data_IF_161198876923
#
_entry.id   IF_161198876923
#
_cell.length_a   1.000
_cell.length_b   1.000
_cell.length_c   1.000
_cell.angle_alpha   90.00
_cell.angle_beta   90.00
_cell.angle_gamma   90.00
#
_symmetry.space_group_name_H-M   'P 1'
#
loop_
_entity.id
_entity.type
_entity.pdbx_description
1 polymer ?
#
# COMPACT_ATOMS: atom_id res chain seq x y z
N UNK A 1 -17.73 -1.51 18.27
CA UNK A 1 -16.23 -1.38 19.53
C UNK A 1 -15.31 -0.29 18.36
N UNK A 2 -14.81 0.46 19.04
CA UNK A 2 -14.18 1.86 18.39
C UNK A 2 -12.46 1.00 17.95
N UNK A 3 -11.97 1.07 16.64
CA UNK A 3 -10.59 0.83 16.50
C UNK A 3 -9.59 1.79 17.02
N UNK A 4 -8.74 1.01 17.41
CA UNK A 4 -7.64 2.03 18.03
C UNK A 4 -6.74 2.69 16.74
N UNK A 5 -6.99 3.77 16.48
CA UNK A 5 -6.49 4.94 15.70
C UNK A 5 -5.62 5.54 16.21
N UNK A 6 -4.17 5.74 15.95
CA UNK A 6 -3.48 7.22 16.28
C UNK A 6 -4.24 8.56 15.90
N UNK A 7 -3.53 9.74 16.11
CA UNK A 7 -4.25 10.63 16.60
C UNK A 7 -3.43 11.87 15.01
N UNK A 8 -2.12 10.95 14.54
CA UNK A 8 -0.64 11.91 13.82
C UNK A 8 -1.21 11.13 12.58
N UNK A 9 -1.93 12.01 11.42
CA UNK A 9 -1.67 11.87 10.32
C UNK A 9 -0.34 11.21 9.51
N UNK A 10 -0.03 10.65 8.84
CA UNK A 10 1.38 9.83 8.36
C UNK A 10 0.53 9.96 6.88
N UNK A 11 2.03 10.30 6.15
CA UNK A 11 1.83 11.01 4.44
C UNK A 11 3.16 9.27 3.83
N UNK A 12 2.42 9.09 3.01
CA UNK A 12 3.37 7.90 2.20
C UNK A 12 3.12 8.58 0.62
N UNK A 13 4.31 7.81 -0.27
CA UNK A 13 4.47 7.98 -1.50
C UNK A 13 4.12 6.69 -2.14
N UNK A 14 3.19 6.25 -2.87
CA UNK A 14 2.87 5.52 -3.74
C UNK A 14 4.35 5.47 -4.89
N UNK A 15 5.14 4.26 -5.19
CA UNK A 15 5.96 5.10 -6.80
C UNK A 15 5.36 4.16 -7.45
N UNK A 16 5.14 4.65 -8.32
CA UNK A 16 4.79 4.04 -9.84
C UNK A 16 5.76 4.50 -10.94
N UNK A 17 6.70 3.33 -10.82
CA UNK A 17 8.36 3.66 -12.22
C UNK A 17 7.33 3.37 -13.03
N UNK A 18 6.27 3.51 -13.85
CA UNK A 18 5.94 3.17 -14.50
C UNK A 18 5.46 4.73 -15.69
N UNK A 19 6.01 4.51 -17.58
CA UNK A 19 5.51 5.05 -18.08
C UNK A 19 4.66 4.77 -18.32
N UNK A 20 3.33 5.56 -18.66
CA UNK A 20 2.11 4.66 -19.11
C UNK A 20 1.74 5.13 -20.47
N UNK A 21 2.37 6.19 -21.38
CA UNK A 21 2.41 6.79 -22.35
C UNK A 21 2.99 6.05 -23.60
N UNK A 22 2.06 5.27 -24.48
CA UNK A 22 3.22 4.34 -25.37
C UNK A 22 4.24 5.55 -26.16
N UNK A 23 5.14 4.78 -26.37
CA UNK A 23 6.32 5.69 -27.35
C UNK A 23 7.20 6.41 -26.75
N UNK A 24 7.30 6.61 -25.23
CA UNK A 24 8.02 7.74 -24.73
C UNK A 24 8.70 6.79 -23.85
N UNK A 25 10.18 6.04 -24.56
CA UNK A 25 11.33 5.04 -23.69
C UNK A 25 12.13 6.13 -22.81
N UNK A 26 12.84 5.46 -21.86
CA UNK A 26 12.80 3.58 -20.97
C UNK A 26 11.63 3.57 -20.70
N UNK A 27 11.23 2.55 -20.49
CA UNK A 27 10.29 1.75 -19.97
C UNK A 27 9.83 1.92 -18.36
N UNK A 28 11.70 1.55 -17.89
CA UNK A 28 11.70 0.94 -16.73
C UNK A 28 12.91 2.26 -15.98
N UNK A 29 13.00 2.76 -15.03
CA UNK A 29 14.14 3.83 -14.79
C UNK A 29 14.94 2.86 -14.31
N UNK A 30 16.56 3.98 -14.85
CA UNK A 30 17.40 3.83 -14.40
C UNK A 30 17.98 3.74 -12.74
N UNK A 31 18.90 2.89 -12.44
CA UNK A 31 18.93 2.52 -11.39
C UNK A 31 19.75 4.13 -10.30
N UNK A 32 20.23 5.09 -10.58
CA UNK A 32 20.44 6.48 -10.28
C UNK A 32 19.04 7.35 -9.93
N UNK A 33 17.57 6.87 -11.16
CA UNK A 33 16.43 7.06 -10.73
C UNK A 33 15.88 6.88 -9.60
N UNK A 34 15.88 5.66 -9.35
CA UNK A 34 15.46 5.06 -8.37
C UNK A 34 16.01 5.03 -6.52
N UNK A 35 17.18 5.80 -6.97
CA UNK A 35 18.20 6.37 -5.76
C UNK A 35 17.81 7.36 -5.42
N UNK A 36 17.97 8.76 -6.50
CA UNK A 36 16.99 9.85 -6.31
C UNK A 36 15.58 9.97 -5.89
N UNK A 37 14.50 8.91 -5.93
CA UNK A 37 13.24 9.04 -5.78
C UNK A 37 13.41 8.73 -4.26
N UNK A 38 14.17 8.09 -3.94
CA UNK A 38 14.64 7.69 -2.37
C UNK A 38 15.03 8.49 -1.67
N UNK A 39 16.09 9.21 -2.11
CA UNK A 39 16.77 10.53 -1.45
C UNK A 39 15.64 11.78 -1.33
N UNK A 40 14.76 12.00 -2.67
CA UNK A 40 13.47 12.86 -2.77
C UNK A 40 12.70 12.98 -1.55
N UNK A 41 12.12 11.42 -1.51
CA UNK A 41 10.97 11.71 -0.53
C UNK A 41 11.43 11.65 0.98
N UNK A 42 12.59 10.95 0.75
CA UNK A 42 13.32 11.03 1.95
C UNK A 42 13.26 12.45 2.71
N UNK A 43 14.02 13.73 2.14
CA UNK A 43 14.33 15.09 2.03
C UNK A 43 13.14 15.77 1.81
N UNK A 44 12.24 15.65 1.36
CA UNK A 44 10.76 16.18 1.39
C UNK A 44 9.81 15.46 2.87
N UNK A 45 10.17 15.16 3.46
CA UNK A 45 9.63 15.04 4.46
C UNK A 45 8.76 14.05 4.60
N UNK A 46 8.08 13.39 4.07
CA UNK A 46 7.51 12.39 3.88
C UNK A 46 7.55 10.96 4.84
N UNK A 47 6.57 9.99 5.30
CA UNK A 47 6.69 9.36 6.26
C UNK A 47 7.22 8.36 5.89
N UNK A 48 6.58 7.52 4.27
CA UNK A 48 6.76 6.28 4.00
C UNK A 48 6.48 6.33 2.83
N UNK A 49 7.51 5.15 1.65
CA UNK A 49 6.91 5.33 0.17
C UNK A 49 7.06 3.01 0.20
N UNK A 50 5.81 3.40 -0.80
CA UNK A 50 5.48 2.18 -1.51
C UNK A 50 5.64 1.58 -2.39
N UNK A 51 5.58 0.59 -2.96
CA UNK A 51 5.69 -0.21 -3.92
C UNK A 51 4.86 -0.97 -4.05
N UNK A 52 3.95 -1.05 -5.48
CA UNK A 52 2.92 -2.40 -6.04
C UNK A 52 3.60 -3.58 -6.44
N UNK A 53 2.97 -4.42 -6.81
CA UNK A 53 3.31 -5.66 -7.43
C UNK A 53 1.95 -6.34 -8.51
N UNK A 54 3.11 -6.67 -9.63
CA UNK A 54 2.36 -7.26 -10.64
C UNK A 54 3.18 -8.16 -11.33
N UNK A 55 3.30 -9.46 -11.41
CA UNK A 55 4.10 -10.68 -12.26
C UNK A 55 4.19 -10.17 -13.63
N UNK A 56 2.85 -10.27 -13.76
CA UNK A 56 2.89 -10.16 -15.53
C UNK A 56 1.46 -8.98 -15.94
N UNK A 57 1.60 -7.54 -15.77
CA UNK A 57 1.18 -6.53 -16.34
C UNK A 57 1.35 -6.20 -17.42
N UNK A 58 0.35 -5.45 -18.10
CA UNK A 58 0.64 -4.76 -19.63
C UNK A 58 1.41 -3.88 -18.98
N UNK A 59 1.78 -3.02 -18.06
CA UNK A 59 2.86 -1.90 -18.13
C UNK A 59 3.92 -2.57 -17.25
N UNK A 60 5.41 -2.61 -17.68
CA UNK A 60 6.47 -2.97 -16.77
C UNK A 60 6.48 -2.76 -15.78
N UNK A 61 6.73 -3.00 -14.15
CA UNK A 61 6.80 -3.01 -13.23
C UNK A 61 7.86 -3.79 -12.56
N UNK A 62 8.58 -3.31 -11.68
CA UNK A 62 9.67 -3.98 -11.68
C UNK A 62 9.30 -5.15 -9.59
N UNK A 63 9.98 -6.20 -9.33
CA UNK A 63 9.82 -7.04 -8.23
C UNK A 63 9.56 -5.88 -7.41
N UNK A 64 8.87 -6.11 -6.32
CA UNK A 64 8.54 -4.66 -5.17
C UNK A 64 9.64 -5.50 -4.13
N UNK A 65 10.15 -6.81 -3.61
CA UNK A 65 10.97 -6.84 -2.88
C UNK A 65 12.12 -6.59 -3.19
N UNK A 66 12.86 -6.79 -4.41
CA UNK A 66 14.04 -6.06 -5.01
C UNK A 66 14.10 -4.73 -5.07
N UNK A 67 12.95 -4.25 -5.09
CA UNK A 67 13.37 -2.49 -5.47
C UNK A 67 12.84 -2.24 -4.06
N UNK A 68 12.61 -2.84 -2.95
CA UNK A 68 12.78 -2.43 -1.67
C UNK A 68 13.58 -2.47 -1.36
N UNK A 69 14.45 -3.67 -1.11
CA UNK A 69 15.93 -3.75 -0.72
C UNK A 69 16.86 -2.73 -1.33
N UNK A 70 16.14 -2.67 -2.18
CA UNK A 70 17.30 -1.14 -3.22
C UNK A 70 16.89 0.21 -2.55
N UNK A 71 16.11 0.44 -2.22
CA UNK A 71 15.69 1.44 -1.25
C UNK A 71 15.60 1.39 0.26
N UNK A 72 16.32 0.42 0.84
CA UNK A 72 16.28 0.33 2.35
C UNK A 72 17.47 1.14 2.72
N UNK A 73 18.50 0.29 1.78
CA UNK A 73 20.19 0.80 1.65
C UNK A 73 20.52 2.45 1.61
N UNK A 74 19.06 3.25 1.04
CA UNK A 74 19.60 4.59 0.50
C UNK A 74 18.82 5.71 1.47
N UNK A 75 17.61 5.35 2.02
CA UNK A 75 16.92 5.77 3.02
C UNK A 75 16.73 4.87 4.76
N UNK A 76 17.13 5.74 6.05
CA UNK A 76 17.45 5.18 6.99
C UNK A 76 16.18 6.12 7.93
N UNK A 77 15.60 6.67 7.41
CA UNK A 77 14.30 7.15 7.83
C UNK A 77 12.45 6.37 7.19
N UNK A 78 12.80 6.52 6.29
CA UNK A 78 11.34 5.87 5.59
C UNK A 78 10.73 5.05 6.07
N UNK A 79 10.04 4.38 6.17
CA UNK A 79 9.01 3.09 6.03
C UNK A 79 8.86 2.62 5.03
N UNK A 80 8.84 1.66 4.83
CA UNK A 80 8.88 0.85 3.24
C UNK A 80 7.69 0.15 3.49
N UNK A 81 6.78 0.18 2.47
CA UNK A 81 5.67 -1.18 2.10
C UNK A 81 5.66 -1.45 0.94
N UNK A 82 4.57 -2.64 1.19
CA UNK A 82 3.94 -2.91 -0.58
C UNK A 82 2.69 -2.45 -0.43
N UNK A 83 1.78 -2.01 -1.48
CA UNK A 83 0.64 -1.41 -1.59
C UNK A 83 0.47 -1.71 -3.03
N UNK A 84 0.10 -2.97 -3.54
CA UNK A 84 -0.29 -3.90 -2.57
C UNK A 84 0.81 -5.38 -2.77
N UNK A 85 1.20 -6.27 -2.29
CA UNK A 85 2.05 -7.68 -2.78
C UNK A 85 0.64 -8.53 -3.04
N UNK A 86 0.54 -9.36 -3.82
CA UNK A 86 -0.08 -9.97 -4.54
C UNK A 86 0.27 -11.40 -3.93
N UNK A 87 -0.23 -11.53 -3.07
CA UNK A 87 0.49 -12.90 -1.83
C UNK A 87 0.05 -14.19 -2.23
N UNK A 88 -0.83 -14.64 -3.15
CA UNK A 88 -2.12 -15.45 -3.57
C UNK A 88 -0.95 -15.84 -4.57
N UNK A 89 -0.08 -15.25 -5.20
CA UNK A 89 0.39 -15.70 -6.43
C UNK A 89 1.76 -16.49 -6.29
N UNK A 90 1.62 -16.36 -4.93
CA UNK A 90 3.18 -17.15 -4.41
C UNK A 90 3.72 -17.69 -3.66
N UNK A 91 3.78 -19.08 -3.15
CA UNK A 91 4.37 -20.01 -2.14
C UNK A 91 4.14 -19.17 -0.44
N UNK A 92 3.76 -19.32 0.59
CA UNK A 92 4.40 -17.86 1.47
C UNK A 92 5.47 -18.83 2.32
N UNK A 93 5.76 -19.70 1.82
CA UNK A 93 7.33 -20.31 2.96
C UNK A 93 8.30 -19.47 2.31
N UNK A 94 8.88 -19.47 0.87
CA UNK A 94 9.85 -18.36 0.39
C UNK A 94 9.46 -17.01 1.20
N UNK A 95 8.26 -16.37 0.55
CA UNK A 95 7.80 -14.71 0.78
C UNK A 95 8.33 -14.79 2.35
N UNK A 96 7.66 -15.93 3.49
CA UNK A 96 8.03 -15.34 4.69
C UNK A 96 9.79 -15.56 5.33
N UNK A 97 10.17 -15.77 4.35
CA UNK A 97 12.06 -15.66 4.15
C UNK A 97 12.34 -14.70 3.66
N UNK A 98 11.89 -14.40 2.26
CA UNK A 98 11.63 -12.62 2.25
C UNK A 98 11.67 -11.22 2.96
N UNK A 99 10.86 -11.55 3.79
CA UNK A 99 9.89 -10.64 4.56
C UNK A 99 10.68 -10.48 5.90
N UNK A 100 11.22 -11.41 6.24
CA UNK A 100 12.10 -11.63 7.29
C UNK A 100 13.50 -11.02 7.38
N UNK A 101 14.23 -11.11 5.68
CA UNK A 101 15.40 -10.45 5.47
C UNK A 101 15.36 -9.14 5.38
N UNK A 102 13.98 -8.21 4.84
CA UNK A 102 13.61 -7.23 4.28
C UNK A 102 13.79 -6.57 5.54
N UNK A 103 12.76 -6.78 6.60
CA UNK A 103 12.44 -6.61 7.93
C UNK A 103 13.82 -6.53 8.35
N UNK A 104 14.95 -7.14 8.61
CA UNK A 104 15.81 -6.90 8.87
C UNK A 104 17.09 -5.54 7.96
N UNK A 105 16.86 -5.54 6.89
CA UNK A 105 17.80 -4.81 6.15
C UNK A 105 16.82 -3.63 6.53
N UNK A 106 15.60 -3.26 6.42
CA UNK A 106 14.98 -1.91 7.10
C UNK A 106 14.83 -1.78 8.71
N UNK A 107 15.90 -2.79 9.73
CA UNK A 107 15.51 -2.20 10.94
C UNK A 107 14.46 -2.10 11.96
N UNK A 108 13.47 -2.77 10.98
CA UNK A 108 11.87 -2.94 11.50
C UNK A 108 11.38 -1.71 10.86
N UNK A 109 10.99 -1.30 9.64
CA UNK A 109 10.55 -0.17 8.90
C UNK A 109 9.67 -1.17 7.73
N UNK A 110 9.55 -1.78 7.85
CA UNK A 110 8.67 -2.53 6.83
C UNK A 110 7.36 -2.62 7.18
N UNK A 111 6.31 -2.50 6.71
CA UNK A 111 4.90 -2.57 6.23
C UNK A 111 4.68 -3.12 5.25
N UNK A 112 4.12 -5.06 5.26
CA UNK A 112 3.55 -5.64 4.41
C UNK A 112 2.11 -5.62 4.10
N UNK A 113 1.92 -4.73 3.19
CA UNK A 113 0.56 -4.62 2.38
C UNK A 113 0.13 -5.76 1.50
N UNK A 114 -1.05 -6.05 1.86
CA UNK A 114 -1.60 -7.86 0.65
C UNK A 114 -2.63 -7.66 0.18
N UNK A 115 -2.73 -7.85 -1.13
CA UNK A 115 -3.53 -7.91 -2.09
C UNK A 115 -3.77 -9.47 -2.31
N UNK A 116 -5.43 -9.72 -3.02
CA UNK A 116 -5.95 -10.66 -3.74
C UNK A 116 -5.77 -10.54 -5.15
N UNK A 117 -5.58 -9.88 -5.84
CA UNK A 117 -5.27 -9.55 -7.27
C UNK A 117 -6.69 -10.17 -7.66
N UNK A 118 -6.52 -10.28 -9.25
CA UNK A 118 -7.62 -10.81 -10.28
C UNK A 118 -7.98 -9.99 -11.49
N UNK A 119 -7.34 -8.60 -11.45
CA UNK A 119 -7.42 -7.64 -12.16
C UNK A 119 -7.23 -8.35 -13.54
N UNK A 120 -5.66 -9.20 -13.69
CA UNK A 120 -5.49 -9.47 -14.35
C UNK A 120 -5.32 -11.35 -14.42
N UNK A 121 -6.09 -11.87 -15.04
CA UNK A 121 -6.16 -13.20 -14.85
C UNK A 121 -4.88 -14.16 -15.65
N UNK A 122 -4.32 -13.72 -16.57
CA UNK A 122 -3.20 -14.21 -16.72
C UNK A 122 -2.15 -14.09 -15.47
N UNK A 123 -1.85 -13.34 -14.85
CA UNK A 123 -0.92 -13.98 -14.04
C UNK A 123 -1.32 -14.56 -12.94
N UNK A 124 -2.01 -15.03 -12.97
CA UNK A 124 -2.65 -16.70 -12.07
C UNK A 124 -2.73 -17.50 -13.21
N UNK A 125 -2.71 -17.88 -14.30
CA UNK A 125 -2.00 -18.98 -15.38
C UNK A 125 -0.83 -18.75 -15.00
N UNK A 126 -0.32 -17.80 -15.03
CA UNK A 126 1.51 -17.90 -15.39
C UNK A 126 2.37 -18.67 -13.91
N UNK A 127 1.59 -18.18 -12.83
CA UNK A 127 1.64 -18.54 -11.11
C UNK A 127 1.10 -19.90 -11.04
N UNK A 128 0.21 -20.87 -11.93
CA UNK A 128 -0.34 -22.06 -11.76
C UNK A 128 -1.29 -22.17 -10.78
N UNK A 129 -1.85 -20.45 -10.64
CA UNK A 129 -2.96 -20.67 -9.22
C UNK A 129 -4.33 -20.36 -9.96
N UNK A 130 -5.25 -21.04 -9.40
CA UNK A 130 -6.61 -21.13 -9.88
C UNK A 130 -7.15 -19.67 -9.17
N UNK A 131 -8.11 -18.67 -10.47
CA UNK A 131 -8.27 -17.31 -9.60
C UNK A 131 -9.03 -17.45 -8.43
N UNK A 132 -10.85 -18.26 -8.55
CA UNK A 132 -11.58 -19.00 -7.39
C UNK A 132 -10.94 -19.04 -6.46
N UNK A 133 -9.68 -19.66 -6.21
CA UNK A 133 -8.69 -19.64 -4.96
C UNK A 133 -8.20 -18.81 -4.10
N UNK A 134 -7.54 -17.39 -4.95
CA UNK A 134 -6.97 -16.57 -4.45
C UNK A 134 -7.75 -15.76 -2.78
N UNK A 135 -8.95 -15.74 -2.56
CA UNK A 135 -9.36 -15.08 -1.34
C UNK A 135 -8.52 -16.20 -0.18
N UNK A 136 -8.85 -17.65 -0.57
CA UNK A 136 -8.65 -18.70 0.57
C UNK A 136 -6.80 -19.04 0.55
N UNK A 137 -6.73 -18.81 -0.29
CA UNK A 137 -4.92 -19.09 -0.74
C UNK A 137 -4.00 -17.97 -0.23
N UNK A 138 -5.09 -16.67 -0.07
CA UNK A 138 -4.27 -15.18 0.46
C UNK A 138 -4.42 -15.80 2.86
N UNK A 139 -5.90 -16.24 3.25
CA UNK A 139 -5.83 -16.65 4.27
C UNK A 139 -4.89 -17.44 4.80
N UNK A 140 -4.85 -18.49 4.40
CA UNK A 140 -4.01 -19.25 5.04
C UNK A 140 -2.64 -19.26 4.47
N UNK A 141 -2.01 -18.50 3.50
CA UNK A 141 -0.88 -17.89 3.59
C UNK A 141 -0.58 -16.94 4.82
N UNK A 142 -1.23 -16.13 4.99
CA UNK A 142 -0.91 -15.33 6.11
C UNK A 142 -0.59 -16.26 7.55
N UNK A 143 -1.60 -17.16 7.62
CA UNK A 143 -1.34 -18.29 8.85
C UNK A 143 -0.06 -18.36 8.82
N UNK A 144 0.21 -19.26 7.28
CA UNK A 144 1.40 -19.45 7.50
C UNK A 144 2.53 -18.60 7.46
N UNK A 145 2.82 -17.36 7.29
CA UNK A 145 3.29 -16.58 7.17
C UNK A 145 3.89 -16.29 8.91
N UNK A 146 2.16 -16.14 9.54
CA UNK A 146 2.66 -15.92 11.13
C UNK A 146 3.22 -17.03 12.03
N UNK A 147 3.14 -17.80 11.47
CA UNK A 147 3.31 -19.53 11.98
C UNK A 147 4.91 -19.44 11.83
N UNK A 148 5.55 -18.97 10.86
CA UNK A 148 7.06 -19.29 10.43
C UNK A 148 7.57 -18.13 11.28
N UNK A 149 6.99 -16.61 11.58
CA UNK A 149 7.70 -16.17 11.83
C UNK A 149 7.94 -16.10 13.53
N UNK A 150 7.56 -17.33 13.72
CA UNK A 150 7.40 -17.19 15.31
C UNK A 150 9.03 -17.36 15.54
N UNK A 151 9.88 -17.75 14.58
CA UNK A 151 11.13 -18.19 14.87
C UNK A 151 11.51 -19.46 15.42
N UNK A 152 10.09 -20.24 16.22
CA UNK A 152 10.22 -21.42 16.43
C UNK A 152 9.73 -22.73 15.74
N UNK A 153 9.97 -23.64 16.08
CA UNK A 153 9.73 -25.27 15.16
C UNK A 153 8.03 -25.43 14.78
N UNK A 154 7.69 -25.06 13.89
CA UNK A 154 6.16 -25.08 13.00
C UNK A 154 5.71 -25.69 12.33
N UNK A 155 4.49 -26.22 12.52
CA UNK A 155 3.39 -27.20 11.60
C UNK A 155 2.30 -26.66 11.53
N UNK A 156 2.33 -26.48 10.10
CA UNK A 156 1.00 -26.37 9.40
C UNK A 156 0.72 -27.32 8.51
N UNK A 157 -1.06 -27.43 9.18
CA UNK A 157 -1.62 -28.48 7.90
C UNK A 157 -3.04 -27.72 7.47
N UNK A 158 -3.04 -27.19 6.06
CA UNK A 158 -3.85 -26.51 5.41
C UNK A 158 -4.25 -26.99 4.26
N UNK A 159 -5.18 -26.57 3.17
CA UNK A 159 -5.99 -27.02 2.15
C UNK A 159 -4.70 -26.81 1.18
N UNK A 160 -4.09 -25.83 1.44
CA UNK A 160 -3.03 -25.09 -0.09
C UNK A 160 -1.40 -25.58 0.45
N UNK A 161 -1.15 -25.90 1.90
CA UNK A 161 0.05 -25.93 2.26
C UNK A 161 -0.02 -26.40 3.41
N UNK A 162 1.30 -27.59 3.39
CA UNK A 162 1.27 -28.60 4.38
C UNK A 162 3.06 -28.52 4.64
N UNK A 163 3.42 -28.57 5.97
CA UNK A 163 4.93 -28.85 6.46
C UNK A 163 4.69 -29.17 7.69
N UNK A 164 5.87 -29.98 8.07
CA UNK A 164 6.04 -30.13 10.03
C UNK A 164 7.44 -30.21 10.44
N UNK A 165 7.15 -29.51 11.74
CA UNK A 165 8.46 -29.30 12.42
C UNK A 165 9.81 -28.37 11.77
N UNK A 166 9.11 -27.04 10.74
CA UNK A 166 10.11 -26.31 10.19
C UNK A 166 10.44 -25.35 10.80
N UNK A 167 11.80 -25.07 11.21
CA UNK A 167 12.08 -24.04 11.69
C UNK A 167 13.17 -22.67 10.81
N UNK A 168 11.83 -21.88 10.87
CA UNK A 168 12.79 -20.35 10.14
C UNK A 168 13.56 -19.56 10.60
N UNK A 169 15.23 -19.48 10.41
CA UNK A 169 15.49 -18.32 11.24
C UNK A 169 16.56 -17.81 10.17
N UNK A 170 16.99 -16.53 10.51
CA UNK A 170 15.98 -15.82 11.46
C UNK A 170 14.54 -15.25 11.31
N UNK A 171 14.23 -14.99 12.40
CA UNK A 171 12.32 -14.73 12.40
C UNK A 171 12.84 -13.02 12.07
N UNK A 172 11.61 -12.46 11.71
CA UNK A 172 11.62 -11.07 11.24
C UNK A 172 12.44 -10.41 12.54
N UNK A 173 12.88 -8.87 12.52
CA UNK A 173 13.02 -8.14 13.74
C UNK A 173 11.92 -8.11 13.94
N UNK A 174 10.65 -7.27 13.63
CA UNK A 174 9.46 -7.05 14.40
C UNK A 174 8.82 -8.32 15.15
N UNK A 175 8.89 -8.27 16.27
CA UNK A 175 8.24 -9.56 16.87
C UNK A 175 6.88 -9.90 16.44
N UNK A 176 6.63 -11.47 16.01
CA UNK A 176 5.62 -11.38 15.42
C UNK A 176 5.67 -11.28 14.10
N UNK A 177 6.56 -10.63 13.23
CA UNK A 177 6.81 -10.27 11.95
C UNK A 177 6.13 -8.96 11.66
N UNK A 178 6.59 -8.10 10.37
CA UNK A 178 5.68 -6.77 10.20
C UNK A 178 4.58 -6.52 10.26
N UNK A 179 4.00 -5.45 10.71
CA UNK A 179 2.20 -5.01 10.44
C UNK A 179 2.10 -5.77 9.09
N UNK A 180 0.81 -6.22 8.90
CA UNK A 180 0.06 -6.77 7.84
C UNK A 180 -1.10 -5.84 7.29
N UNK A 181 -0.91 -5.26 6.26
CA UNK A 181 -2.08 -4.38 6.04
C UNK A 181 -2.60 -4.92 4.95
N UNK A 182 -4.13 -5.07 4.40
CA UNK A 182 -4.62 -5.29 2.91
C UNK A 182 -6.12 -4.53 2.90
N UNK A 183 -5.63 -4.81 1.18
CA UNK A 183 -7.21 -4.10 0.67
C UNK A 183 -7.58 -4.53 0.58
N UNK A 184 -8.93 -3.94 -0.12
CA UNK A 184 -9.82 -4.49 -0.70
C UNK A 184 -11.49 -4.37 -0.06
N UNK A 185 -12.83 -4.24 -0.18
CA UNK A 185 -13.95 -3.71 0.20
C UNK A 185 -15.39 -4.23 -0.10
N UNK A 186 -14.96 -6.02 -0.84
CA UNK A 186 -15.66 -7.38 -0.08
C UNK A 186 -15.96 -7.70 1.02
N UNK A 187 -16.98 -7.96 1.81
CA UNK A 187 -17.46 -8.13 2.96
C UNK A 187 -16.40 -9.35 3.41
N UNK A 188 -15.55 -10.20 2.71
CA UNK A 188 -14.57 -11.05 2.89
C UNK A 188 -13.39 -10.85 3.23
N UNK A 189 -13.08 -9.10 2.47
CA UNK A 189 -11.97 -8.77 2.65
C UNK A 189 -12.06 -7.93 3.92
N UNK A 190 -13.06 -7.31 4.15
CA UNK A 190 -13.24 -6.77 5.81
C UNK A 190 -13.41 -7.31 6.37
N UNK A 191 -14.09 -8.81 6.69
CA UNK A 191 -13.49 -9.96 7.53
C UNK A 191 -12.61 -10.37 7.97
N UNK A 192 -11.86 -10.54 6.96
CA UNK A 192 -10.18 -10.80 6.82
C UNK A 192 -9.34 -9.91 7.46
N UNK A 193 -9.68 -8.59 7.32
CA UNK A 193 -8.93 -7.36 7.89
C UNK A 193 -9.10 -7.36 9.35
N UNK A 194 -10.62 -7.39 9.78
CA UNK A 194 -10.90 -7.43 11.14
C UNK A 194 -10.52 -9.00 11.96
N UNK A 195 -10.32 -9.70 11.46
CA UNK A 195 -9.69 -11.02 12.09
C UNK A 195 -8.29 -11.25 12.19
N UNK A 196 -7.38 -11.16 10.92
CA UNK A 196 -6.28 -10.94 10.99
C UNK A 196 -5.36 -10.64 10.60
N UNK A 197 -5.27 -9.01 10.21
CA UNK A 197 -4.83 -8.17 9.67
C UNK A 197 -4.34 -6.35 11.11
N UNK A 198 -3.52 -5.40 11.23
CA UNK A 198 -2.93 -4.73 11.32
C UNK A 198 -3.71 -3.42 11.16
N UNK A 199 -4.10 -3.56 9.86
CA UNK A 199 -4.10 -2.44 9.06
C UNK A 199 -5.58 -2.53 7.82
N UNK A 200 -6.07 -1.69 7.31
CA UNK A 200 -6.78 -2.00 5.74
C UNK A 200 -6.19 -0.50 5.44
N UNK A 201 -6.23 -0.82 4.09
CA UNK A 201 -6.05 0.06 2.88
C UNK A 201 -6.36 0.03 1.67
N UNK A 202 -7.80 1.30 2.23
CA UNK A 202 -8.46 1.26 1.05
C UNK A 202 -7.95 1.72 -0.25
N UNK A 203 -8.83 2.11 -0.91
CA UNK A 203 -8.38 2.41 -2.59
C UNK A 203 -9.68 2.45 -3.38
N UNK A 204 -9.83 3.96 -4.13
CA UNK A 204 -10.81 4.75 -5.00
C UNK A 204 -12.21 4.35 -4.10
N UNK A 205 -12.17 4.92 -3.08
CA UNK A 205 -13.48 5.31 -2.09
C UNK A 205 -13.59 6.57 -1.79
N UNK A 206 -14.90 7.31 -1.59
CA UNK A 206 -15.05 8.54 -1.07
C UNK A 206 -14.75 8.01 0.52
N UNK A 207 -14.84 9.64 1.35
CA UNK A 207 -14.52 9.75 2.60
C UNK A 207 -15.45 9.00 3.38
N UNK A 208 -16.61 9.28 2.90
CA UNK A 208 -17.85 8.57 3.60
C UNK A 208 -17.83 6.77 3.14
N UNK A 209 -17.48 6.46 2.19
CA UNK A 209 -17.28 4.61 1.76
C UNK A 209 -16.22 4.33 2.88
N UNK A 210 -15.27 5.19 3.04
CA UNK A 210 -14.19 5.19 3.66
C UNK A 210 -14.40 4.94 5.36
N UNK A 211 -15.37 5.67 5.92
CA UNK A 211 -15.72 5.60 7.06
C UNK A 211 -16.85 4.11 7.49
N UNK A 212 -17.62 4.18 6.63
CA UNK A 212 -18.50 2.86 6.08
C UNK A 212 -17.76 1.63 6.27
N UNK A 213 -16.52 1.53 5.46
CA UNK A 213 -15.56 0.72 6.19
C UNK A 213 -14.49 0.58 6.99
N UNK A 214 -14.57 1.12 7.53
CA UNK A 214 -14.02 1.13 9.47
C UNK A 214 -14.94 0.51 9.71
N UNK A 215 -16.20 1.31 9.66
CA UNK A 215 -17.47 0.80 10.92
C UNK A 215 -17.87 -0.74 10.72
N UNK A 216 -17.77 -1.05 9.39
CA UNK A 216 -17.95 -2.51 9.40
C UNK A 216 -16.66 -3.46 9.59
N UNK A 217 -15.66 -2.52 9.74
CA UNK A 217 -13.70 -3.68 10.22
C UNK A 217 -14.62 -3.62 11.76
N UNK A 218 -14.96 -2.54 12.19
CA UNK A 218 -15.17 -2.39 13.63
C UNK A 218 -16.44 -3.24 14.20
N UNK A 219 -17.55 -3.32 13.63
CA UNK A 219 -18.47 -4.14 14.14
C UNK A 219 -17.64 -5.67 13.53
N UNK A 220 -17.09 -6.34 12.62
CA UNK A 220 -16.49 -7.44 12.18
C UNK A 220 -15.74 -8.06 14.00
N UNK A 221 -14.71 -7.17 13.99
CA UNK A 221 -13.96 -7.42 14.74
C UNK A 221 -14.54 -7.33 16.54
N UNK A 222 -15.60 -6.70 16.63
CA UNK A 222 -16.25 -6.77 17.56
C UNK A 222 -17.05 -8.17 17.82
N UNK A 223 -17.56 -8.66 16.93
CA UNK A 223 -18.20 -9.66 16.82
C UNK A 223 -17.69 -10.83 17.64
N UNK A 224 -16.60 -11.10 17.28
CA UNK A 224 -15.08 -11.73 17.16
C UNK A 224 -14.45 -11.52 18.89
N UNK A 225 -14.87 -10.83 19.71
CA UNK A 225 -13.96 -9.94 20.54
C UNK A 225 -12.33 -9.84 20.28
N UNK A 226 -12.01 -9.56 19.14
CA UNK A 226 -10.57 -9.01 18.85
C UNK A 226 -10.56 -8.14 19.27
N UNK A 227 -8.86 -7.75 19.90
CA UNK A 227 -8.18 -6.92 20.52
C UNK A 227 -7.21 -6.77 19.43
N UNK A 228 -6.83 -5.26 18.89
CA UNK A 228 -6.02 -4.73 18.48
C UNK A 228 -4.61 -4.36 19.10
N UNK A 229 -3.92 -5.36 19.35
CA UNK A 229 -2.58 -5.27 20.43
C UNK A 229 -1.23 -4.18 20.25
N UNK A 230 -1.49 -4.45 18.57
CA UNK A 230 -0.21 -3.68 17.96
C UNK A 230 -1.11 -2.23 17.38
N UNK A 231 -1.99 -1.97 17.71
CA UNK A 231 -2.99 -0.43 17.50
C UNK A 231 -3.41 -1.02 15.58
N UNK A 232 -4.37 -0.61 15.32
CA UNK A 232 -4.40 -0.48 13.88
C UNK A 232 -4.74 1.14 13.17
N UNK A 233 -3.92 0.66 11.59
CA UNK A 233 -4.26 1.47 10.76
C UNK A 233 -5.03 1.81 9.51
N UNK A 234 -5.81 2.45 9.60
CA UNK A 234 -6.51 2.82 8.46
C UNK A 234 -5.90 3.89 7.69
N UNK A 235 -5.23 2.79 6.49
CA UNK A 235 -4.76 3.78 5.25
C UNK A 235 -6.03 4.09 4.07
N UNK A 236 -5.62 5.15 3.51
CA UNK A 236 -6.10 5.31 2.01
C UNK A 236 -4.83 5.20 1.29
N UNK A 237 -4.92 4.77 -0.29
CA UNK A 237 -4.18 5.33 -1.81
C UNK A 237 -5.12 5.88 -2.07
N UNK A 238 -4.46 7.49 -1.90
CA UNK A 238 -5.56 8.68 -2.95
C UNK A 238 -4.56 8.74 -3.94
N UNK A 239 -5.02 8.75 -5.53
CA UNK A 239 -4.87 9.35 -6.86
C UNK A 239 -4.39 11.38 -6.40
N UNK A 240 -3.32 12.04 -6.87
CA UNK A 240 -3.23 12.86 -6.30
C UNK A 240 -2.28 13.77 -7.15
N UNK A 241 -3.03 15.38 -7.58
CA UNK A 241 -2.27 16.18 -8.21
C UNK A 241 -2.66 17.87 -7.86
N UNK A 242 -1.40 18.30 -7.43
CA UNK A 242 -1.54 19.62 -6.90
C UNK A 242 -1.04 20.65 -8.64
N UNK A 243 -1.86 21.28 -8.93
CA UNK A 243 -1.53 22.28 -10.31
C UNK A 243 -1.89 23.94 -9.72
N UNK A 244 -2.25 24.23 -10.83
CA UNK A 244 -2.82 26.13 -10.42
C UNK A 244 -3.97 26.21 -10.62
N UNK A 245 -5.35 25.19 -11.29
CA UNK A 245 -6.19 25.08 -11.54
C UNK A 245 -6.39 23.49 -11.12
N UNK A 246 -8.53 23.34 -10.53
CA UNK A 246 -9.07 22.31 -10.70
C UNK A 246 -8.79 21.25 -12.05
N UNK A 247 -9.48 22.24 -12.88
CA UNK A 247 -9.40 21.83 -14.51
C UNK A 247 -8.27 21.28 -14.44
N UNK A 248 -7.14 22.01 -14.80
CA UNK A 248 -6.22 21.64 -15.17
C UNK A 248 -5.38 19.92 -14.44
N UNK A 249 -5.55 20.05 -13.26
CA UNK A 249 -5.26 18.73 -12.26
C UNK A 249 -6.10 17.63 -12.65
N UNK A 250 -7.61 17.51 -13.06
CA UNK A 250 -8.48 16.91 -13.95
C UNK A 250 -7.99 16.43 -15.04
N UNK A 251 -7.95 17.13 -16.00
CA UNK A 251 -7.28 17.20 -17.48
C UNK A 251 -5.86 16.26 -17.19
N UNK A 252 -5.32 16.29 -16.58
CA UNK A 252 -3.57 15.84 -16.27
C UNK A 252 -3.78 14.25 -15.45
N UNK A 253 -4.85 13.94 -14.48
CA UNK A 253 -4.91 12.78 -14.34
C UNK A 253 -6.31 11.96 -14.43
N UNK A 254 -7.23 12.66 -15.36
CA UNK A 254 -7.96 12.35 -16.37
C UNK A 254 -7.23 11.29 -17.48
N UNK A 255 -6.14 11.61 -18.31
CA UNK A 255 -5.25 11.86 -19.27
C UNK A 255 -4.34 10.49 -19.10
N UNK A 256 -3.91 10.86 -17.21
CA UNK A 256 -3.29 9.54 -17.01
C UNK A 256 -3.67 8.36 -16.54
N UNK A 257 -4.51 8.64 -15.53
CA UNK A 257 -5.72 6.86 -14.94
C UNK A 257 -6.33 6.25 -16.18
N UNK A 258 -6.70 6.89 -17.39
CA UNK A 258 -7.48 6.86 -18.23
C UNK A 258 -6.47 5.78 -19.33
N UNK A 259 -5.46 6.56 -19.47
CA UNK A 259 -4.25 5.14 -19.92
C UNK A 259 -4.08 4.07 -19.24
N UNK A 260 -3.86 4.23 -17.90
CA UNK A 260 -3.47 3.02 -16.96
C UNK A 260 -4.50 1.99 -16.71
N UNK A 261 -5.95 2.43 -16.62
CA UNK A 261 -6.47 1.39 -16.53
C UNK A 261 -7.25 1.62 -17.79
N UNK A 262 -7.25 1.52 -18.94
CA UNK A 262 -7.86 1.36 -20.06
C UNK A 262 -9.20 1.66 -20.56
N UNK A 263 -9.55 3.11 -19.83
CA UNK A 263 -11.02 3.57 -19.57
C UNK A 263 -11.09 4.74 -19.39
N UNK A 264 -12.50 5.50 -19.58
CA UNK A 264 -12.58 6.65 -19.33
C UNK A 264 -12.77 6.91 -18.18
N UNK A 265 -12.01 7.44 -17.29
CA UNK A 265 -11.62 7.93 -15.90
C UNK A 265 -12.00 9.70 -15.16
N UNK A 266 -12.27 10.20 -16.53
CA UNK A 266 -13.14 11.57 -15.66
C UNK A 266 -13.78 11.43 -14.63
N UNK A 267 -14.85 10.52 -14.56
CA UNK A 267 -16.34 11.24 -13.72
C UNK A 267 -15.75 10.12 -12.42
N UNK A 268 -14.48 9.18 -12.09
CA UNK A 268 -13.81 8.09 -11.21
C UNK A 268 -12.89 9.91 -10.94
N UNK A 269 -12.11 10.68 -11.47
CA UNK A 269 -11.36 11.15 -11.01
C UNK A 269 -11.77 12.24 -10.29
N UNK A 270 -12.59 12.74 -10.42
CA UNK A 270 -13.93 13.96 -10.07
C UNK A 270 -14.18 13.55 -8.76
N UNK A 271 -14.25 12.27 -8.59
CA UNK A 271 -14.93 11.15 -7.31
C UNK A 271 -14.14 10.81 -6.20
N UNK A 272 -13.17 10.57 -7.29
CA UNK A 272 -12.00 9.85 -5.70
C UNK A 272 -10.24 10.30 -5.84
N UNK A 273 -10.12 11.22 -6.61
CA UNK A 273 -9.10 12.06 -6.65
C UNK A 273 -8.92 13.11 -5.50
N UNK A 274 -8.25 13.72 -5.30
CA UNK A 274 -7.31 15.01 -4.69
C UNK A 274 -6.89 16.16 -5.54
N UNK A 275 -7.51 16.76 -6.14
CA UNK A 275 -6.96 17.42 -6.86
C UNK A 275 -7.59 18.92 -7.23
N UNK A 276 -6.51 19.86 -7.28
CA UNK A 276 -6.44 21.43 -7.91
C UNK A 276 -5.40 22.13 -7.16
N UNK A 277 -5.90 23.14 -6.72
CA UNK A 277 -4.77 23.87 -6.01
C UNK A 277 -4.38 23.31 -4.73
N UNK A 278 -3.32 23.47 -3.80
CA UNK A 278 -3.04 23.07 -2.65
C UNK A 278 -4.13 22.54 -1.47
N UNK A 279 -4.62 23.98 -0.93
CA UNK A 279 -6.03 24.12 -0.66
C UNK A 279 -6.76 23.13 -0.59
N UNK A 280 -7.42 22.78 -2.18
CA UNK A 280 -8.21 21.75 -2.64
C UNK A 280 -7.91 20.37 -2.33
N UNK A 281 -6.55 20.61 -2.34
CA UNK A 281 -5.89 18.38 -2.01
C UNK A 281 -5.76 18.84 -0.68
N UNK A 282 -5.44 19.25 0.14
CA UNK A 282 -5.46 19.71 1.54
C UNK A 282 -6.72 19.06 2.31
N UNK A 283 -7.85 19.72 1.71
CA UNK A 283 -9.35 19.99 2.10
C UNK A 283 -9.78 17.88 1.53
N UNK A 284 -9.59 17.67 0.90
CA UNK A 284 -9.86 16.50 0.50
C UNK A 284 -8.98 15.20 1.37
N UNK A 285 -7.80 15.66 2.13
CA UNK A 285 -6.95 14.90 2.39
C UNK A 285 -7.02 14.79 3.73
N UNK A 286 -8.02 15.87 4.69
CA UNK A 286 -8.28 16.38 5.82
C UNK A 286 -10.05 15.42 6.00
N UNK A 287 -10.85 15.48 4.73
CA UNK A 287 -12.19 15.03 5.27
C UNK A 287 -12.13 13.55 4.77
N UNK A 288 -10.76 12.80 4.53
CA UNK A 288 -10.23 11.35 5.23
C UNK A 288 -9.77 11.23 6.55
N UNK A 289 -9.43 12.23 7.00
CA UNK A 289 -8.47 12.16 7.91
C UNK A 289 -9.97 11.92 9.40
N UNK A 290 -10.98 12.51 9.21
CA UNK A 290 -12.15 13.15 9.54
C UNK A 290 -12.66 11.62 9.40
N UNK A 291 -12.84 11.35 8.25
CA UNK A 291 -13.31 10.13 8.20
C UNK A 291 -12.74 8.46 8.85
N UNK A 292 -11.40 8.73 9.37
CA UNK A 292 -10.51 8.17 10.22
C UNK A 292 -9.16 7.63 9.54
N UNK A 293 -8.96 8.05 8.43
CA UNK A 293 -7.43 7.81 7.80
C UNK A 293 -6.47 8.32 8.30
N UNK A 294 -5.55 7.65 9.16
CA UNK A 294 -4.24 7.78 9.52
C UNK A 294 -2.77 7.91 8.80
N UNK A 295 -2.94 7.19 7.69
CA UNK A 295 -2.00 7.12 6.95
C UNK A 295 -2.46 7.29 5.31
N UNK A 296 -1.95 8.43 4.87
CA UNK A 296 -2.47 9.04 3.15
C UNK A 296 -1.74 8.19 2.51
N UNK A 297 -1.41 7.41 1.53
CA UNK A 297 -0.33 7.22 0.24
C UNK A 297 -0.89 8.12 -0.61
N UNK A 298 -0.19 9.01 -1.10
CA UNK A 298 -0.44 9.58 -2.11
C UNK A 298 0.34 8.82 -3.53
N UNK A 299 -0.49 9.14 -4.30
CA UNK A 299 -0.57 8.44 -6.12
C UNK A 299 -0.30 9.55 -6.80
N UNK A 300 0.67 10.05 -6.99
CA UNK A 300 1.01 11.23 -8.23
C UNK A 300 0.32 11.27 -9.52
N UNK A 301 -0.80 11.49 -10.04
CA UNK A 301 -1.08 11.38 -11.32
C UNK A 301 -0.81 12.53 -12.39
N UNK A 302 -0.59 12.21 -13.40
CA UNK A 302 -0.22 13.07 -14.56
C UNK A 302 0.74 12.98 -15.43
N UNK A 303 1.47 13.65 -16.07
CA UNK A 303 2.93 12.75 -17.13
C UNK A 303 3.93 12.41 -16.13
N UNK A 304 4.29 11.32 -16.71
CA UNK A 304 5.54 10.73 -15.93
C UNK A 304 7.03 11.40 -15.50
N UNK A 305 7.06 12.53 -16.75
CA UNK A 305 8.46 13.57 -16.42
C UNK A 305 8.13 14.32 -15.31
N UNK A 306 7.04 14.76 -14.97
CA UNK A 306 6.94 16.09 -13.70
C UNK A 306 6.50 14.84 -12.34
N UNK A 307 6.47 13.75 -12.24
CA UNK A 307 6.52 13.19 -11.21
C UNK A 307 7.12 13.09 -10.02
N UNK A 308 8.74 13.87 -10.30
CA UNK A 308 9.57 14.12 -9.15
C UNK A 308 8.87 15.55 -8.46
N UNK A 309 8.44 16.40 -9.39
CA UNK A 309 8.30 17.75 -9.25
C UNK A 309 6.55 18.31 -8.64
N UNK A 310 6.25 17.16 -8.69
CA UNK A 310 4.56 16.61 -7.78
C UNK A 310 5.20 16.14 -6.43
N UNK A 311 6.31 15.50 -6.70
CA UNK A 311 6.42 15.09 -4.75
C UNK A 311 7.18 16.15 -4.35
N UNK A 312 7.79 17.31 -4.49
CA UNK A 312 8.20 18.25 -4.22
C UNK A 312 7.24 19.58 -4.66
N UNK A 313 6.09 20.01 -4.83
CA UNK A 313 5.95 20.71 -4.85
C UNK A 313 4.50 20.31 -4.03
N UNK A 314 4.22 19.27 -3.64
CA UNK A 314 2.90 18.89 -2.69
C UNK A 314 3.79 18.62 -1.33
N UNK A 315 5.25 18.59 -0.97
CA UNK A 315 5.93 18.77 -0.30
C UNK A 315 5.99 20.37 0.13
N UNK A 316 6.27 21.17 -0.33
CA UNK A 316 6.40 22.77 -0.51
C UNK A 316 5.36 22.99 -0.07
N UNK A 317 3.99 23.02 -0.78
CA UNK A 317 3.11 24.03 -1.22
C UNK A 317 1.53 23.14 0.05
N UNK A 318 1.71 22.03 0.12
CA UNK A 318 0.63 21.01 0.37
C UNK A 318 0.57 20.54 2.18
N UNK A 319 2.30 20.30 2.20
CA UNK A 319 2.85 19.48 4.02
C UNK A 319 2.33 20.84 5.00
N UNK A 320 2.82 21.76 5.08
CA UNK A 320 2.93 22.98 5.29
C UNK A 320 1.56 22.96 5.96
N UNK A 321 0.33 22.95 5.19
CA UNK A 321 -1.06 22.75 5.55
C UNK A 321 -1.54 22.00 6.09
N UNK A 322 -0.85 20.86 6.11
CA UNK A 322 -1.44 19.76 7.37
C UNK A 322 -0.80 19.40 8.66
N UNK A 323 -0.04 20.44 8.57
CA UNK A 323 1.37 20.13 10.01
C UNK A 323 0.04 19.97 11.10
N UNK A 324 -0.65 20.42 11.72
CA UNK A 324 -1.60 20.22 12.79
C UNK A 324 -1.83 18.53 12.66
N UNK A 325 -2.09 18.11 11.71
CA UNK A 325 -2.83 16.78 11.81
C UNK A 325 -0.99 15.73 11.85
N UNK A 326 0.05 16.45 11.25
CA UNK A 326 1.17 15.85 11.23
C UNK A 326 1.64 15.75 12.87
N UNK A 327 1.70 16.31 13.48
CA UNK A 327 2.66 17.18 14.92
C UNK A 327 1.31 16.85 16.20
N UNK A 328 0.08 16.45 15.85
CA UNK A 328 -0.84 15.67 16.85
C UNK A 328 -0.03 15.01 17.84
N UNK A 329 0.12 15.52 19.06
CA UNK A 329 0.54 14.56 20.00
C UNK A 329 -0.35 13.51 20.62
N UNK A 330 0.19 12.33 21.27
CA UNK A 330 0.03 11.13 21.43
C UNK A 330 -0.69 11.91 22.79
#
# INVERSE_FOLDING_TARGET
>A
MDLPLDNRLSLGIQTIHRRTEPGVGPWLPEIDELVKLVQLVDRCGYDSMWVGDHVAFALPILDPFLQLAQAAVVSRRLTFGTGVYLLPLRHPGPVAKQIATLDHLMEGRFIFGVGVGGEFPKEFEVCGVPLNERGARLTESLQVLRTLWTGQRATHHGRFFNFEGVTMQPPPRQAGGPPIWAGGRSDAAVKRVARLLDGWMSYVVTPDMFRQGLDKIADAAGAIGRKFERGFVASHLLFTRVDKTYEAALEAATKSLSTRYAMDFRRAAQRYCALGRPQEVVETIRRFYEAGARHVILDFVGPYEERFDEIERFAAEAIPLLQDLRTAHV
#
